data_IF_333590999463
#
_entry.id   IF_333590999463
#
_cell.length_a   1.000
_cell.length_b   1.000
_cell.length_c   1.000
_cell.angle_alpha   90.00
_cell.angle_beta   90.00
_cell.angle_gamma   90.00
#
_symmetry.space_group_name_H-M   'P 1'
#
loop_
_entity.id
_entity.type
_entity.pdbx_description
1 polymer ?
#
# COMPACT_ATOMS: atom_id res chain seq x y z
N UNK A 1 33.38 -44.34 -2.62
CA UNK A 1 32.63 -43.53 -4.03
C UNK A 1 31.76 -42.54 -3.16
N UNK A 2 31.93 -41.02 -3.48
CA UNK A 2 30.65 -40.30 -2.53
C UNK A 2 28.86 -41.15 -2.86
N UNK A 3 28.24 -41.27 -1.73
CA UNK A 3 27.46 -42.14 -1.92
C UNK A 3 26.10 -41.09 -3.39
N UNK A 4 25.39 -41.40 -3.66
CA UNK A 4 24.64 -40.84 -5.00
C UNK A 4 23.58 -40.17 -4.30
N UNK A 5 23.23 -38.51 -4.44
CA UNK A 5 22.49 -37.63 -3.55
C UNK A 5 20.90 -38.68 -4.17
N UNK A 6 19.86 -38.72 -3.04
CA UNK A 6 18.60 -39.09 -3.52
C UNK A 6 17.92 -37.97 -3.64
N UNK A 7 17.03 -37.97 -3.91
CA UNK A 7 15.60 -37.18 -3.68
C UNK A 7 15.16 -36.98 -2.61
N UNK A 8 15.37 -37.70 -1.29
CA UNK A 8 15.10 -37.76 -0.22
C UNK A 8 16.23 -37.22 0.70
N UNK A 9 17.23 -37.04 0.35
CA UNK A 9 18.44 -35.67 0.68
C UNK A 9 17.93 -34.43 0.41
N UNK A 10 17.46 -34.19 -1.01
CA UNK A 10 16.97 -32.83 -1.54
C UNK A 10 15.68 -32.30 -1.02
N UNK A 11 14.96 -33.40 -0.38
CA UNK A 11 13.78 -32.85 0.49
C UNK A 11 14.42 -32.34 1.85
N UNK A 12 14.96 -33.23 2.27
CA UNK A 12 15.69 -32.92 3.77
C UNK A 12 16.32 -31.30 3.27
N UNK A 13 17.65 -31.29 2.71
CA UNK A 13 17.94 -30.50 2.76
C UNK A 13 16.99 -29.22 2.62
N UNK A 14 15.97 -29.41 1.18
CA UNK A 14 15.37 -27.93 0.67
C UNK A 14 13.79 -27.44 2.09
N UNK A 15 13.79 -28.54 2.99
CA UNK A 15 12.91 -28.70 4.27
C UNK A 15 14.19 -27.58 4.86
N UNK A 16 15.38 -28.04 5.41
CA UNK A 16 16.21 -27.23 6.75
C UNK A 16 16.53 -25.57 5.83
N UNK A 17 16.75 -25.28 4.35
CA UNK A 17 16.87 -24.09 4.17
C UNK A 17 15.57 -23.28 4.01
N UNK A 18 14.54 -23.92 3.88
CA UNK A 18 12.98 -22.69 4.11
C UNK A 18 13.12 -22.95 4.95
N UNK A 19 12.85 -23.59 6.22
CA UNK A 19 12.16 -23.43 7.54
C UNK A 19 13.40 -23.77 8.21
N UNK A 20 14.28 -23.79 8.72
CA UNK A 20 15.30 -23.95 9.97
C UNK A 20 15.96 -25.73 10.01
N UNK A 21 16.25 -25.91 11.33
CA UNK A 21 16.90 -26.92 11.69
C UNK A 21 15.91 -27.80 12.90
N UNK A 22 14.65 -26.64 12.94
CA UNK A 22 13.54 -26.92 13.97
C UNK A 22 12.55 -28.22 13.49
N UNK A 23 12.44 -28.30 11.95
CA UNK A 23 12.01 -29.82 11.13
C UNK A 23 12.57 -30.48 10.65
N UNK A 24 11.72 -31.69 11.14
CA UNK A 24 12.43 -32.98 10.57
C UNK A 24 11.34 -33.53 9.28
N UNK A 25 11.74 -33.90 8.23
CA UNK A 25 10.92 -35.27 7.46
C UNK A 25 11.41 -36.36 7.18
N UNK A 26 10.40 -37.71 7.82
CA UNK A 26 10.65 -39.16 7.47
C UNK A 26 9.98 -39.90 6.49
N UNK A 27 9.98 -40.99 6.22
CA UNK A 27 9.26 -41.62 5.96
C UNK A 27 8.61 -42.14 6.92
N UNK A 28 7.67 -42.86 7.36
CA UNK A 28 6.89 -43.55 8.46
C UNK A 28 5.79 -44.15 7.94
N UNK A 29 5.78 -45.74 7.76
CA UNK A 29 4.30 -46.22 7.43
C UNK A 29 3.72 -46.11 5.83
N UNK A 30 4.90 -45.68 4.91
CA UNK A 30 4.75 -45.38 3.33
C UNK A 30 4.40 -44.19 3.04
N UNK A 31 4.35 -43.03 3.97
CA UNK A 31 3.84 -42.06 4.39
C UNK A 31 5.10 -40.73 4.80
N UNK A 32 4.77 -39.51 3.83
CA UNK A 32 5.66 -38.45 4.96
C UNK A 32 4.89 -37.99 6.57
N UNK A 33 5.96 -38.17 7.49
CA UNK A 33 6.26 -37.82 8.53
C UNK A 33 6.59 -36.49 8.80
N UNK A 34 5.94 -35.09 9.46
CA UNK A 34 6.81 -33.97 9.48
C UNK A 34 6.68 -34.16 10.90
N UNK A 35 8.22 -33.59 11.81
CA UNK A 35 8.39 -33.53 13.15
C UNK A 35 8.82 -32.17 13.47
N UNK A 36 8.56 -31.67 14.48
CA UNK A 36 8.66 -30.14 14.76
C UNK A 36 9.45 -31.06 16.46
N UNK A 37 10.92 -30.01 16.46
CA UNK A 37 11.50 -30.17 17.60
C UNK A 37 11.33 -29.16 18.34
N UNK A 38 10.56 -28.82 19.90
CA UNK A 38 10.79 -27.68 20.61
C UNK A 38 11.63 -27.41 21.59
N UNK A 39 13.00 -28.47 21.91
CA UNK A 39 13.87 -27.57 22.19
C UNK A 39 15.37 -28.37 21.16
N UNK A 40 16.74 -27.35 22.08
CA UNK A 40 17.43 -27.31 21.02
C UNK A 40 17.96 -29.02 21.71
N UNK A 41 18.21 -29.45 22.67
CA UNK A 41 18.41 -31.08 23.05
C UNK A 41 17.35 -32.30 22.75
N UNK A 42 16.83 -31.54 21.92
CA UNK A 42 16.13 -33.25 21.26
C UNK A 42 15.02 -33.98 21.76
N UNK A 43 14.95 -33.66 23.06
CA UNK A 43 14.14 -34.11 24.09
C UNK A 43 12.50 -34.46 23.79
N UNK A 44 11.69 -32.82 23.48
CA UNK A 44 10.41 -33.02 23.41
C UNK A 44 10.45 -32.35 21.61
N UNK A 45 9.82 -33.35 21.16
CA UNK A 45 9.27 -33.66 19.97
C UNK A 45 7.54 -33.66 19.74
N UNK A 46 7.22 -33.30 18.60
CA UNK A 46 5.74 -33.31 18.05
C UNK A 46 6.06 -33.91 16.91
N UNK A 47 5.17 -34.70 16.30
CA UNK A 47 5.31 -35.23 15.53
C UNK A 47 3.90 -35.91 14.56
N UNK A 48 3.55 -35.68 13.33
CA UNK A 48 2.65 -36.71 12.83
C UNK A 48 2.49 -36.42 11.04
N UNK A 49 1.61 -37.27 10.59
CA UNK A 49 1.60 -37.63 9.15
C UNK A 49 1.01 -36.62 8.47
N UNK A 50 1.53 -36.52 7.26
CA UNK A 50 0.90 -35.42 6.49
C UNK A 50 -0.03 -35.98 5.64
N UNK A 51 -0.46 -37.37 5.44
CA UNK A 51 -1.15 -38.01 5.07
C UNK A 51 -0.96 -38.05 2.96
N UNK A 52 0.19 -37.98 2.96
CA UNK A 52 0.89 -38.19 1.46
C UNK A 52 2.17 -38.81 1.44
N UNK A 53 2.11 -40.06 0.67
CA UNK A 53 2.61 -40.89 0.72
C UNK A 53 4.18 -40.21 0.02
N UNK A 54 5.16 -41.01 0.87
CA UNK A 54 6.76 -40.85 0.70
C UNK A 54 6.93 -41.49 -0.64
N UNK A 55 6.96 -40.86 -1.19
CA UNK A 55 7.11 -40.55 -3.01
C UNK A 55 8.15 -39.41 -3.93
N UNK A 56 9.35 -40.09 -4.46
CA UNK A 56 9.75 -38.53 -5.46
C UNK A 56 8.75 -37.76 -6.61
N UNK A 57 7.51 -38.76 -6.99
CA UNK A 57 6.80 -38.17 -7.30
C UNK A 57 5.89 -36.86 -6.91
N UNK A 58 5.82 -37.53 -5.39
CA UNK A 58 4.84 -36.08 -4.55
C UNK A 58 5.85 -35.39 -3.38
N UNK A 59 7.55 -35.37 -3.92
CA UNK A 59 7.96 -34.59 -3.91
C UNK A 59 7.77 -32.35 -3.48
N UNK A 60 7.10 -32.69 -4.29
CA UNK A 60 6.40 -30.94 -4.58
C UNK A 60 5.17 -31.03 -3.48
N UNK A 61 4.63 -31.88 -3.37
CA UNK A 61 2.86 -32.04 -2.39
C UNK A 61 3.75 -31.48 -0.98
N UNK A 62 4.38 -32.96 -0.67
CA UNK A 62 5.24 -32.84 0.90
C UNK A 62 5.39 -31.32 1.29
N UNK A 63 6.80 -30.98 0.49
CA UNK A 63 7.24 -28.99 0.76
C UNK A 63 5.74 -28.15 0.74
N UNK A 64 5.05 -28.22 0.07
CA UNK A 64 3.80 -27.89 -0.18
C UNK A 64 2.89 -27.82 1.54
N UNK A 65 2.73 -28.99 1.81
CA UNK A 65 2.17 -29.70 2.97
C UNK A 65 2.68 -28.81 4.35
N UNK A 66 4.08 -29.34 4.28
CA UNK A 66 4.57 -28.52 5.42
C UNK A 66 4.88 -27.06 5.67
N UNK A 67 5.04 -26.50 4.42
CA UNK A 67 5.26 -25.02 4.25
C UNK A 67 4.03 -24.75 5.26
N UNK A 68 2.57 -25.18 4.58
CA UNK A 68 1.88 -24.73 5.51
C UNK A 68 1.32 -25.18 6.75
N UNK A 69 2.05 -26.16 7.21
CA UNK A 69 1.75 -26.67 8.42
C UNK A 69 2.88 -25.61 9.38
N UNK A 70 4.08 -25.34 8.15
CA UNK A 70 4.65 -24.37 9.56
C UNK A 70 4.66 -23.09 9.81
N UNK A 71 4.00 -22.82 8.88
CA UNK A 71 3.25 -21.33 8.71
C UNK A 71 1.77 -21.39 9.84
N UNK A 72 1.26 -22.36 9.70
CA UNK A 72 0.08 -22.16 11.04
C UNK A 72 0.70 -22.71 12.25
N UNK A 73 1.64 -23.21 12.44
CA UNK A 73 2.43 -23.56 13.38
C UNK A 73 3.44 -21.84 14.33
N UNK A 74 3.62 -21.39 13.43
CA UNK A 74 4.46 -20.22 13.53
C UNK A 74 3.35 -19.00 13.78
N UNK A 75 2.16 -19.08 13.18
CA UNK A 75 1.51 -17.36 13.49
C UNK A 75 1.09 -16.86 14.36
N UNK A 76 0.90 -16.32 14.36
CA UNK A 76 -0.04 -15.32 16.24
C UNK A 76 -1.13 -15.47 16.03
N UNK A 77 -1.92 -15.97 16.63
CA UNK A 77 -1.83 -17.02 17.70
C UNK A 77 -1.09 -18.74 17.34
N UNK A 78 -0.23 -19.04 17.61
CA UNK A 78 0.37 -20.12 16.93
C UNK A 78 -0.66 -21.28 17.01
N UNK A 79 -0.97 -22.24 16.07
CA UNK A 79 -1.83 -23.54 16.39
C UNK A 79 -1.10 -24.33 16.85
N UNK A 80 -1.42 -25.44 17.42
CA UNK A 80 -0.92 -26.75 18.07
C UNK A 80 -0.58 -27.46 16.80
N UNK A 81 0.74 -28.57 16.34
CA UNK A 81 1.27 -28.93 15.23
C UNK A 81 -0.34 -30.49 14.70
N UNK A 82 -0.56 -30.66 16.14
CA UNK A 82 -1.89 -31.65 15.72
C UNK A 82 -2.84 -31.14 14.74
N UNK A 83 -3.29 -30.23 14.83
CA UNK A 83 -4.89 -29.47 14.56
C UNK A 83 -4.12 -28.57 13.01
N UNK A 84 -3.01 -28.27 12.95
CA UNK A 84 -2.42 -27.77 11.69
C UNK A 84 -2.58 -28.88 10.98
N UNK A 85 -2.00 -30.19 11.33
CA UNK A 85 -1.82 -31.22 10.22
C UNK A 85 -3.31 -31.35 10.04
N UNK A 86 -4.40 -31.52 10.99
CA UNK A 86 -5.54 -32.39 11.08
C UNK A 86 -6.29 -30.93 9.70
N UNK A 87 -5.53 -29.94 9.58
CA UNK A 87 -5.86 -28.70 9.00
C UNK A 87 -5.88 -28.91 7.18
N UNK A 88 -4.36 -29.10 7.40
CA UNK A 88 -3.69 -29.40 5.73
C UNK A 88 -4.31 -30.67 5.28
N UNK A 89 -4.28 -31.73 6.11
CA UNK A 89 -5.18 -33.17 5.33
C UNK A 89 -6.17 -33.00 5.08
N UNK A 90 -7.21 -32.21 5.51
CA UNK A 90 -8.80 -31.98 5.33
C UNK A 90 -8.83 -30.94 4.37
N UNK A 91 -7.77 -30.35 4.12
CA UNK A 91 -7.63 -29.32 3.17
C UNK A 91 -8.02 -29.85 1.73
N UNK A 92 -8.74 -30.00 1.47
CA UNK A 92 -9.27 -30.76 -0.16
C UNK A 92 -7.85 -30.42 -0.98
N UNK A 93 -7.42 -31.61 -1.43
CA UNK A 93 -6.50 -31.62 -2.11
C UNK A 93 -7.11 -31.49 -3.67
N UNK A 94 -6.95 -30.98 -4.16
CA UNK A 94 -7.82 -30.47 -5.67
C UNK A 94 -7.36 -31.41 -7.00
N UNK A 95 -7.75 -32.69 -6.60
CA UNK A 95 -7.69 -34.02 -7.54
C UNK A 95 -8.63 -32.73 -8.71
N UNK A 96 -8.22 -32.18 -9.75
CA UNK A 96 -8.72 -31.49 -10.92
C UNK A 96 -10.06 -31.19 -10.94
N UNK A 97 -10.74 -30.99 -9.13
CA UNK A 97 -11.96 -30.17 -9.63
C UNK A 97 -11.70 -29.52 -9.80
N UNK A 98 -12.85 -28.63 -10.09
CA UNK A 98 -13.16 -27.10 -10.70
C UNK A 98 -13.01 -25.69 -9.17
N UNK A 99 -12.13 -25.23 -9.41
CA UNK A 99 -11.87 -23.92 -7.88
C UNK A 99 -13.15 -23.57 -8.16
N UNK A 100 -13.45 -23.24 -6.20
CA UNK A 100 -14.56 -22.50 -6.43
C UNK A 100 -14.19 -21.14 -6.03
N UNK A 101 -14.09 -20.51 -7.11
CA UNK A 101 -13.58 -19.05 -6.99
C UNK A 101 -14.15 -18.10 -5.77
N UNK A 102 -15.55 -18.91 -5.61
CA UNK A 102 -15.98 -17.47 -4.86
C UNK A 102 -15.74 -17.91 -2.86
N UNK A 103 -15.57 -18.91 -2.76
CA UNK A 103 -15.21 -19.54 -1.52
C UNK A 103 -13.51 -18.64 -1.59
N UNK A 104 -12.91 -18.65 -2.36
CA UNK A 104 -11.28 -18.19 -1.90
C UNK A 104 -11.33 -16.76 -2.29
N UNK A 105 -12.45 -16.09 -3.03
CA UNK A 105 -12.95 -14.55 -2.62
C UNK A 105 -13.18 -14.40 -1.23
N UNK A 106 -14.13 -15.35 -0.34
CA UNK A 106 -14.27 -15.18 0.87
C UNK A 106 -12.92 -15.49 1.71
N UNK A 107 -12.28 -16.29 1.71
CA UNK A 107 -11.34 -16.43 2.24
C UNK A 107 -9.99 -15.28 2.09
N UNK A 108 -10.02 -14.76 0.81
CA UNK A 108 -9.01 -13.91 0.72
C UNK A 108 -9.48 -12.70 1.11
N UNK A 109 -10.46 -11.93 1.14
CA UNK A 109 -11.26 -11.20 2.06
C UNK A 109 -10.96 -11.18 3.96
N UNK A 110 -11.13 -12.44 3.88
CA UNK A 110 -10.59 -12.01 5.56
C UNK A 110 -9.30 -12.04 5.90
N UNK A 111 -8.39 -12.67 4.90
CA UNK A 111 -6.99 -12.49 4.93
C UNK A 111 -6.53 -11.63 5.13
N UNK A 112 -6.58 -11.05 4.44
CA UNK A 112 -6.26 -9.21 3.90
C UNK A 112 -6.92 -8.14 4.99
N UNK A 113 -8.27 -8.22 5.26
CA UNK A 113 -8.80 -7.74 6.24
C UNK A 113 -8.72 -8.16 8.26
N UNK A 114 -8.61 -9.42 7.97
CA UNK A 114 -8.81 -10.10 9.27
C UNK A 114 -7.90 -9.61 10.13
N UNK A 115 -6.24 -10.17 8.76
CA UNK A 115 -4.90 -10.05 9.45
C UNK A 115 -4.46 -8.86 9.37
N UNK A 116 -5.17 -7.93 9.37
CA UNK A 116 -4.89 -6.58 9.04
C UNK A 116 -4.10 -5.66 8.06
N UNK A 117 -3.37 -6.42 7.00
CA UNK A 117 -2.71 -6.31 5.80
C UNK A 117 -3.31 -5.19 5.11
N UNK A 118 -4.83 -5.18 5.12
CA UNK A 118 -5.24 -3.98 4.47
C UNK A 118 -6.53 -3.35 5.18
N UNK A 119 -6.53 -2.14 5.53
CA UNK A 119 -7.81 -1.21 5.92
C UNK A 119 -8.98 -2.07 4.95
N UNK A 120 -10.30 -2.15 6.31
CA UNK A 120 -11.02 -2.45 5.37
C UNK A 120 -12.07 -1.54 4.04
N UNK A 121 -12.11 -0.15 4.70
CA UNK A 121 -12.27 1.06 3.63
C UNK A 121 -11.33 0.52 2.07
N UNK A 122 -9.90 0.52 2.41
CA UNK A 122 -9.23 0.68 1.41
C UNK A 122 -9.66 -1.02 0.61
N UNK A 123 -9.72 -1.99 1.13
CA UNK A 123 -9.55 -2.95 0.90
C UNK A 123 -10.84 -3.64 -0.36
N UNK A 124 -12.28 -2.58 -0.13
CA UNK A 124 -13.37 -2.57 -0.11
C UNK A 124 -13.39 -1.31 -1.39
N UNK A 125 -12.82 -0.13 -1.30
CA UNK A 125 -13.23 0.70 -2.20
C UNK A 125 -12.08 0.35 -3.35
N UNK A 126 -11.20 -0.55 -3.63
CA UNK A 126 -9.88 -0.70 -4.36
C UNK A 126 -9.97 -1.95 -4.94
N UNK A 127 -9.41 -3.07 -3.60
CA UNK A 127 -9.16 -3.92 -3.89
C UNK A 127 -10.14 -5.30 -4.80
N UNK A 128 -11.05 -4.96 -3.54
CA UNK A 128 -12.35 -5.92 -4.28
C UNK A 128 -12.93 -5.78 -5.30
N UNK A 129 -12.77 -4.55 -5.68
CA UNK A 129 -13.47 -4.35 -6.98
C UNK A 129 -12.23 -4.72 -8.33
N UNK A 130 -11.66 -4.92 -8.07
CA UNK A 130 -10.23 -5.70 -8.58
C UNK A 130 -10.22 -6.81 -9.12
N UNK A 131 -10.83 -7.72 -7.71
CA UNK A 131 -11.03 -9.17 -7.61
C UNK A 131 -12.26 -9.55 -8.02
N UNK A 132 -13.37 -8.83 -7.98
CA UNK A 132 -14.51 -9.03 -9.10
C UNK A 132 -14.31 -8.59 -10.10
N UNK A 133 -13.57 -8.39 -10.47
CA UNK A 133 -13.26 -8.15 -12.46
C UNK A 133 -12.96 -9.30 -12.85
N UNK A 134 -11.65 -9.60 -11.80
CA UNK A 134 -11.13 -11.46 -12.15
C UNK A 134 -12.19 -12.57 -12.27
N UNK A 135 -12.69 -12.09 -11.22
CA UNK A 135 -14.14 -13.43 -10.75
C UNK A 135 -15.22 -13.82 -12.07
N UNK A 136 -15.41 -12.26 -12.54
CA UNK A 136 -16.22 -11.97 -13.81
C UNK A 136 -15.42 -12.60 -14.92
N UNK A 137 -14.28 -12.64 -15.67
CA UNK A 137 -13.42 -12.93 -16.10
C UNK A 137 -13.59 -14.58 -16.15
N UNK A 138 -13.26 -15.33 -14.77
CA UNK A 138 -13.32 -16.51 -14.85
C UNK A 138 -15.07 -16.93 -14.73
N UNK A 139 -15.53 -16.35 -14.63
CA UNK A 139 -16.87 -16.96 -15.09
C UNK A 139 -17.75 -16.41 -15.89
N UNK A 140 -16.99 -16.40 -17.01
CA UNK A 140 -17.20 -16.75 -18.76
C UNK A 140 -17.66 -17.90 -18.93
N UNK A 141 -18.80 -18.09 -19.59
CA UNK A 141 -19.29 -19.29 -20.52
C UNK A 141 -18.10 -19.60 -21.26
N UNK A 142 -17.70 -18.99 -22.49
CA UNK A 142 -16.39 -19.06 -23.65
C UNK A 142 -15.69 -18.21 -22.85
N UNK A 143 -14.04 -18.44 -23.58
CA UNK A 143 -13.03 -18.34 -23.43
C UNK A 143 -12.96 -17.51 -22.22
N UNK A 144 -13.44 -18.24 -21.16
CA UNK A 144 -12.90 -18.27 -19.74
C UNK A 144 -10.99 -18.22 -19.73
N UNK A 145 -10.61 -18.10 -19.01
CA UNK A 145 -9.28 -17.75 -18.83
C UNK A 145 -9.06 -19.08 -17.88
N UNK A 146 -8.10 -20.28 -18.30
CA UNK A 146 -7.28 -21.41 -18.27
C UNK A 146 -6.44 -21.19 -17.13
N UNK A 147 -5.71 -20.54 -17.04
CA UNK A 147 -4.69 -20.74 -15.84
C UNK A 147 -4.89 -19.09 -15.66
N UNK A 148 -3.50 -18.74 -14.42
CA UNK A 148 -2.83 -17.59 -13.81
C UNK A 148 -2.38 -16.07 -15.01
N UNK A 149 -1.33 -16.76 -15.80
CA UNK A 149 -0.79 -15.93 -17.26
C UNK A 149 -2.15 -15.50 -17.76
N UNK A 150 -3.07 -16.77 -18.54
CA UNK A 150 -3.56 -15.89 -19.56
C UNK A 150 -5.20 -14.93 -18.45
N UNK A 151 -5.31 -15.39 -17.35
CA UNK A 151 -6.16 -14.60 -16.84
C UNK A 151 -5.69 -12.97 -16.37
N UNK A 152 -4.58 -12.89 -16.14
CA UNK A 152 -3.43 -11.65 -15.86
C UNK A 152 -3.60 -10.82 -17.41
N UNK A 153 -3.28 -11.68 -19.00
CA UNK A 153 -3.82 -10.73 -19.81
C UNK A 153 -5.22 -10.78 -19.96
N UNK A 154 -6.18 -11.54 -20.15
CA UNK A 154 -7.21 -11.49 -20.65
C UNK A 154 -7.98 -10.21 -19.15
N UNK A 155 -7.53 -9.85 -17.85
CA UNK A 155 -7.35 -8.75 -17.65
C UNK A 155 -7.26 -7.23 -18.08
N UNK A 156 -5.90 -7.43 -18.08
CA UNK A 156 -5.03 -6.13 -19.09
C UNK A 156 -5.73 -5.74 -20.21
N UNK A 157 -6.45 -6.76 -21.13
CA UNK A 157 -7.04 -6.38 -22.26
C UNK A 157 -8.73 -6.04 -22.30
N UNK A 158 -9.04 -6.20 -20.97
CA UNK A 158 -10.63 -5.77 -20.66
C UNK A 158 -11.12 -5.10 -19.91
N UNK A 159 -9.81 -4.84 -19.13
CA UNK A 159 -10.50 -3.66 -17.73
C UNK A 159 -8.94 -2.58 -17.76
N UNK A 160 -7.89 -2.65 -18.62
CA UNK A 160 -6.77 -1.77 -18.94
C UNK A 160 -5.94 -1.28 -19.82
N UNK A 161 -7.37 -1.11 -20.76
CA UNK A 161 -7.06 -0.48 -21.98
C UNK A 161 -6.62 0.74 -21.60
N UNK A 162 -7.41 1.75 -21.30
CA UNK A 162 -7.34 3.15 -20.93
C UNK A 162 -6.47 3.49 -20.13
N UNK A 163 -5.92 2.60 -19.35
CA UNK A 163 -5.33 3.03 -18.50
C UNK A 163 -3.49 3.10 -18.75
N UNK A 164 -3.26 3.99 -18.68
CA UNK A 164 -1.97 4.16 -18.97
C UNK A 164 -1.05 3.58 -18.82
N UNK A 165 -0.32 2.66 -19.95
CA UNK A 165 1.02 1.61 -19.74
C UNK A 165 2.22 2.21 -19.06
N UNK A 166 2.84 1.57 -17.87
CA UNK A 166 3.88 1.85 -17.47
C UNK A 166 3.39 2.57 -15.73
N UNK A 167 2.25 3.23 -15.96
CA UNK A 167 1.23 4.07 -14.51
C UNK A 167 1.23 2.98 -13.40
N UNK A 168 0.85 4.02 -12.99
CA UNK A 168 1.00 3.35 -10.89
C UNK A 168 -0.88 2.57 -10.59
N UNK A 169 -1.72 3.19 -11.70
CA UNK A 169 -2.86 2.43 -11.78
C UNK A 169 -2.72 1.57 -12.21
N UNK A 170 -2.25 1.35 -13.43
CA UNK A 170 -2.22 -0.35 -14.08
C UNK A 170 -1.01 -1.08 -13.25
N UNK A 171 -0.18 -0.82 -12.80
CA UNK A 171 1.08 -1.76 -11.83
C UNK A 171 0.10 -1.77 -10.75
N UNK A 172 -0.92 -1.25 -9.70
CA UNK A 172 -1.25 -1.55 -8.53
C UNK A 172 -2.61 -2.50 -9.30
N UNK A 173 -3.54 -2.44 -10.16
CA UNK A 173 -3.95 -3.58 -10.57
C UNK A 173 -3.52 -4.71 -10.56
N UNK A 174 -2.40 -4.88 -11.57
CA UNK A 174 -1.71 -6.12 -11.98
C UNK A 174 -1.06 -6.68 -10.67
N UNK A 175 -0.75 -6.46 -9.61
CA UNK A 175 -0.33 -6.43 -8.25
C UNK A 175 -1.28 -6.99 -7.20
N UNK A 176 -2.37 -6.24 -7.71
CA UNK A 176 -3.47 -6.91 -6.78
C UNK A 176 -3.85 -8.28 -7.05
N UNK A 177 -3.87 -8.67 -8.76
CA UNK A 177 -4.62 -9.87 -9.22
C UNK A 177 -3.45 -10.68 -9.09
N UNK A 178 -2.42 -10.45 -9.00
CA UNK A 178 -1.31 -11.35 -8.90
C UNK A 178 -1.20 -11.78 -7.32
N UNK A 179 -1.76 -10.70 -6.61
CA UNK A 179 -1.72 -11.20 -4.80
C UNK A 179 -2.62 -12.56 -4.78
N UNK A 180 -4.01 -11.87 -5.08
CA UNK A 180 -5.25 -12.68 -5.17
C UNK A 180 -4.53 -14.32 -5.71
N UNK A 181 -4.03 -14.41 -6.72
CA UNK A 181 -3.79 -15.86 -7.38
C UNK A 181 -2.70 -16.03 -6.81
N UNK A 182 -1.78 -15.67 -6.22
CA UNK A 182 -0.36 -16.13 -5.08
C UNK A 182 -1.36 -16.51 -3.96
N UNK A 183 -2.42 -16.09 -3.14
CA UNK A 183 -3.07 -16.31 -2.49
C UNK A 183 -4.04 -17.71 -2.37
N UNK A 184 -4.59 -17.93 -3.71
CA UNK A 184 -5.73 -19.14 -4.22
C UNK A 184 -4.66 -20.48 -4.40
N UNK A 185 -3.17 -20.32 -4.43
CA UNK A 185 -2.33 -21.13 -5.27
C UNK A 185 -1.65 -21.30 -3.57
N UNK A 186 -1.36 -20.45 -2.55
CA UNK A 186 -0.59 -21.08 -1.59
C UNK A 186 -1.35 -21.22 -0.40
N UNK A 187 -2.50 -20.59 -0.61
CA UNK A 187 -3.29 -21.02 0.68
C UNK A 187 -5.06 -21.62 0.32
N UNK A 188 -5.44 -21.55 -0.50
CA UNK A 188 -6.57 -22.15 -0.94
C UNK A 188 -6.38 -23.08 -1.46
N UNK A 189 -5.24 -23.96 -2.09
CA UNK A 189 -5.33 -25.18 -2.65
C UNK A 189 -4.96 -25.11 -4.06
N UNK A 190 -5.86 -24.12 -5.16
CA UNK A 190 -5.90 -23.83 -6.11
C UNK A 190 -4.38 -24.15 -7.17
N UNK A 191 -4.76 -24.93 -8.23
CA UNK A 191 -3.79 -26.12 -8.89
C UNK A 191 -2.62 -24.41 -9.09
N UNK A 192 -1.32 -25.07 -9.43
CA UNK A 192 0.00 -24.13 -9.66
C UNK A 192 -0.35 -23.13 -10.83
N UNK A 193 -0.96 -23.92 -12.79
CA UNK A 193 -1.41 -23.24 -13.12
C UNK A 193 -1.69 -21.91 -13.08
N UNK A 194 -2.39 -21.66 -11.74
CA UNK A 194 -3.09 -20.65 -11.68
C UNK A 194 -1.93 -19.33 -10.55
N UNK A 195 -1.02 -19.64 -10.94
CA UNK A 195 0.50 -19.01 -10.80
C UNK A 195 0.07 -17.85 -11.47
N UNK A 196 0.46 -16.25 -10.60
CA UNK A 196 0.77 -15.15 -11.51
C UNK A 196 1.71 -14.86 -12.68
N UNK A 197 1.58 -14.54 -13.22
CA UNK A 197 3.07 -13.44 -13.84
C UNK A 197 4.12 -13.16 -12.90
N UNK A 198 5.15 -12.84 -13.51
CA UNK A 198 6.42 -12.57 -12.89
C UNK A 198 7.66 -11.75 -13.23
N UNK A 199 8.29 -11.09 -12.34
CA UNK A 199 9.17 -10.60 -12.40
C UNK A 199 9.31 -9.96 -14.50
N UNK A 200 9.90 -10.28 -15.15
CA UNK A 200 10.04 -9.77 -16.62
C UNK A 200 8.50 -9.34 -17.54
N UNK A 201 7.51 -10.72 -17.28
CA UNK A 201 6.31 -11.12 -18.19
C UNK A 201 5.36 -10.23 -17.31
N UNK A 202 5.55 -9.93 -15.99
CA UNK A 202 4.78 -9.35 -15.35
C UNK A 202 5.03 -7.56 -15.70
N UNK A 203 6.17 -7.38 -15.94
CA UNK A 203 6.87 -5.74 -16.45
C UNK A 203 6.23 -5.60 -17.59
N UNK A 204 6.42 -6.63 -18.50
CA UNK A 204 5.80 -6.50 -19.53
C UNK A 204 4.58 -5.77 -19.77
N UNK A 205 3.41 -6.71 -19.51
CA UNK A 205 2.21 -6.28 -18.91
C UNK A 205 1.84 -5.16 -18.06
N UNK A 206 3.10 -4.94 -17.15
CA UNK A 206 2.87 -3.33 -16.92
C UNK A 206 2.98 -2.06 -17.81
N UNK A 207 3.89 -2.81 -18.25
CA UNK A 207 4.43 -1.68 -19.42
C UNK A 207 5.34 -0.50 -19.31
N UNK A 208 5.57 -0.04 -20.36
CA UNK A 208 6.93 1.09 -20.25
C UNK A 208 5.93 1.86 -20.16
N UNK A 209 6.41 3.63 -19.51
CA UNK A 209 5.95 4.60 -19.63
C UNK A 209 6.31 5.22 -20.79
N UNK A 210 5.32 6.22 -21.57
CA UNK A 210 6.13 6.40 -22.86
C UNK A 210 6.66 8.08 -22.25
N UNK A 211 5.85 8.48 -21.52
CA UNK A 211 5.96 10.06 -20.87
C UNK A 211 6.16 9.59 -19.69
N UNK A 212 7.34 10.34 -19.25
CA UNK A 212 7.54 10.71 -17.49
C UNK A 212 6.13 11.43 -17.01
N UNK A 213 5.50 10.83 -16.08
CA UNK A 213 4.30 11.25 -15.13
C UNK A 213 5.03 13.14 -15.22
N UNK A 214 4.29 14.32 -15.57
CA UNK A 214 4.60 15.54 -15.32
C UNK A 214 5.09 15.78 -13.93
N UNK A 215 5.95 15.63 -12.94
CA UNK A 215 6.04 16.30 -11.54
C UNK A 215 4.80 17.47 -11.53
N UNK A 216 4.43 17.85 -10.38
CA UNK A 216 3.53 18.77 -10.22
C UNK A 216 4.43 19.42 -10.24
N UNK A 217 3.98 20.91 -10.97
CA UNK A 217 5.14 21.90 -10.33
C UNK A 217 4.64 22.53 -9.72
N UNK A 218 5.55 23.12 -8.87
CA UNK A 218 5.75 24.02 -7.57
C UNK A 218 4.82 25.52 -8.02
N UNK A 219 3.96 25.83 -7.60
CA UNK A 219 3.24 27.38 -7.55
C UNK A 219 4.41 28.10 -7.25
N UNK A 220 4.64 29.26 -8.14
CA UNK A 220 5.66 30.34 -8.08
C UNK A 220 5.15 31.71 -7.03
N UNK A 221 5.99 31.90 -6.13
CA UNK A 221 5.62 32.93 -5.26
C UNK A 221 4.80 34.34 -6.01
N UNK A 222 5.11 34.74 -6.81
CA UNK A 222 3.94 35.57 -7.31
C UNK A 222 2.52 34.66 -7.81
N UNK A 223 2.45 34.07 -8.02
CA UNK A 223 1.23 33.18 -8.60
C UNK A 223 0.57 32.98 -6.96
N UNK A 224 0.98 32.51 -5.82
CA UNK A 224 0.61 32.56 -4.26
C UNK A 224 0.45 33.68 -4.21
N UNK A 225 1.04 34.67 -4.47
CA UNK A 225 0.55 35.91 -3.87
C UNK A 225 -0.78 36.36 -4.75
N UNK A 226 -0.98 36.13 -6.01
CA UNK A 226 -2.10 36.79 -6.64
C UNK A 226 -3.30 35.92 -6.37
N UNK A 227 -2.95 34.40 -5.59
CA UNK A 227 -3.90 33.72 -5.54
C UNK A 227 -4.53 33.78 -3.97
N UNK A 228 -3.82 34.39 -3.24
CA UNK A 228 -3.90 35.09 -2.04
C UNK A 228 -4.80 36.33 -1.88
N UNK A 229 -4.43 37.49 -3.26
CA UNK A 229 -5.42 38.22 -2.93
C UNK A 229 -6.61 38.05 -3.40
N UNK A 230 -6.66 37.19 -4.93
CA UNK A 230 -7.97 36.98 -5.18
C UNK A 230 -8.99 36.37 -4.32
N UNK A 231 -8.40 35.92 -3.45
CA UNK A 231 -9.55 35.09 -2.18
C UNK A 231 -9.89 35.98 -0.75
N UNK A 232 -9.38 37.91 -1.27
CA UNK A 232 -9.81 38.43 -0.39
C UNK A 232 -11.26 38.43 0.29
N UNK A 233 -12.32 38.26 -0.49
CA UNK A 233 -13.50 38.23 0.18
C UNK A 233 -13.95 36.87 0.40
N UNK A 234 -13.30 35.76 0.34
CA UNK A 234 -13.44 34.19 0.93
C UNK A 234 -12.13 34.35 1.96
N UNK A 235 -12.63 34.67 3.13
CA UNK A 235 -11.33 34.65 4.07
C UNK A 235 -10.94 33.32 4.95
N UNK A 236 -12.17 32.44 4.58
CA UNK A 236 -12.25 31.04 5.01
C UNK A 236 -11.49 30.06 4.18
N UNK A 237 -11.60 30.47 2.60
CA UNK A 237 -10.98 29.80 1.76
C UNK A 237 -9.02 30.61 1.78
N UNK A 238 -9.34 31.53 1.68
CA UNK A 238 -7.78 32.22 1.63
C UNK A 238 -6.98 31.84 3.00
N UNK A 239 -7.49 31.61 4.02
CA UNK A 239 -6.99 30.85 4.99
C UNK A 239 -6.74 28.96 5.13
N UNK A 240 -7.37 28.72 4.68
CA UNK A 240 -7.08 27.51 3.81
C UNK A 240 -5.93 27.41 2.90
N UNK A 241 -5.86 27.93 1.96
CA UNK A 241 -4.61 28.41 0.82
C UNK A 241 -3.46 28.85 1.43
N UNK A 242 -3.53 29.68 2.61
CA UNK A 242 -2.56 30.01 3.27
C UNK A 242 -1.80 29.03 4.00
N UNK A 243 -2.19 28.52 4.89
CA UNK A 243 -2.12 27.27 5.62
C UNK A 243 -1.48 25.94 4.71
N UNK A 244 -1.96 26.09 3.60
CA UNK A 244 -1.43 25.05 2.91
C UNK A 244 -0.03 25.45 2.28
N UNK A 245 -0.25 26.94 1.65
CA UNK A 245 0.99 27.52 1.08
C UNK A 245 2.04 28.06 1.37
N UNK A 246 1.81 28.40 2.63
CA UNK A 246 2.91 29.12 3.18
C UNK A 246 3.59 28.45 4.17
N UNK A 247 2.86 27.66 4.99
CA UNK A 247 2.99 26.70 6.00
C UNK A 247 3.59 25.59 5.75
N UNK A 248 3.47 24.99 4.24
CA UNK A 248 4.03 23.24 3.48
C UNK A 248 2.72 21.95 4.21
N UNK A 249 1.64 22.55 3.95
CA UNK A 249 0.68 21.67 4.95
C UNK A 249 0.09 20.66 3.71
N UNK A 250 0.04 19.33 4.11
CA UNK A 250 -1.15 18.41 3.10
C UNK A 250 -2.29 19.08 3.00
N UNK A 251 -3.37 19.24 2.58
CA UNK A 251 -4.64 19.66 2.26
C UNK A 251 -5.37 18.89 3.63
N UNK A 252 -4.90 17.36 3.17
CA UNK A 252 -5.34 16.78 4.53
C UNK A 252 -5.16 17.24 6.33
N UNK A 253 -4.12 17.64 6.37
CA UNK A 253 -3.42 18.16 7.75
C UNK A 253 -4.13 19.79 8.15
N UNK A 254 -5.38 19.66 6.89
CA UNK A 254 -6.28 20.91 7.61
C UNK A 254 -7.38 20.63 9.06
N UNK A 255 -6.96 19.17 9.03
CA UNK A 255 -7.82 18.88 10.11
C UNK A 255 -7.33 18.52 11.33
N UNK A 256 -5.85 18.74 11.36
CA UNK A 256 -5.11 18.27 12.43
C UNK A 256 -4.17 19.10 12.86
N UNK A 257 -4.91 20.79 13.19
CA UNK A 257 -4.20 21.25 13.86
C UNK A 257 -4.61 22.26 14.77
N UNK A 258 -2.99 22.65 15.21
CA UNK A 258 -2.99 22.72 16.68
C UNK A 258 -2.04 24.26 17.17
N UNK A 259 -2.62 25.24 17.24
CA UNK A 259 -1.66 26.67 17.45
C UNK A 259 -1.48 26.10 19.06
N UNK A 260 -0.01 26.56 19.45
CA UNK A 260 0.16 26.56 20.95
C UNK A 260 1.58 27.77 20.77
N UNK A 261 1.61 28.51 21.55
CA UNK A 261 2.55 29.74 21.88
C UNK A 261 2.93 30.15 20.50
N UNK A 262 2.06 30.56 19.73
CA UNK A 262 2.13 31.36 18.97
C UNK A 262 2.37 30.29 17.55
N UNK A 263 2.91 29.38 17.45
CA UNK A 263 3.27 28.04 16.49
C UNK A 263 2.56 27.25 16.38
N UNK A 264 2.24 26.80 14.99
CA UNK A 264 1.65 25.62 14.69
C UNK A 264 2.31 24.32 14.43
N UNK A 265 1.64 23.41 15.28
CA UNK A 265 1.87 21.92 15.23
C UNK A 265 0.28 21.12 14.65
N UNK A 266 0.80 20.67 13.72
CA UNK A 266 0.55 19.55 13.01
C UNK A 266 0.78 17.71 13.46
N UNK A 267 -0.90 17.27 12.98
CA UNK A 267 -1.24 15.99 13.81
C UNK A 267 -0.58 15.36 12.38
N UNK A 268 -0.50 13.92 12.45
CA UNK A 268 0.22 12.77 11.12
C UNK A 268 -1.11 12.47 10.51
N UNK A 269 -1.77 12.60 9.21
CA UNK A 269 -2.42 12.27 9.00
C UNK A 269 -2.24 11.12 7.85
N UNK A 270 -0.94 10.95 7.79
CA UNK A 270 -0.29 9.19 7.26
C UNK A 270 0.33 9.02 7.81
N UNK A 271 -0.51 7.25 8.51
CA UNK A 271 0.06 5.97 9.25
C UNK A 271 0.11 5.11 8.50
N UNK A 272 1.56 4.91 8.55
CA UNK A 272 1.89 3.47 7.61
C UNK A 272 1.75 2.32 8.44
N UNK A 273 1.72 1.13 8.32
CA UNK A 273 1.40 -0.12 9.17
C UNK A 273 2.77 -0.47 10.17
N UNK A 274 3.93 0.16 9.76
CA UNK A 274 5.04 -0.12 10.47
C UNK A 274 5.16 1.37 11.60
N UNK A 275 4.63 2.33 11.23
CA UNK A 275 4.53 3.62 11.96
C UNK A 275 3.64 3.37 12.94
N UNK A 276 2.70 2.81 12.79
CA UNK A 276 1.28 2.85 13.89
C UNK A 276 1.34 2.51 15.41
N UNK A 277 2.80 2.10 15.45
CA UNK A 277 2.98 1.56 16.48
C UNK A 277 4.33 2.22 17.64
N UNK A 278 3.83 3.39 16.97
CA UNK A 278 4.91 4.60 17.09
C UNK A 278 4.15 6.12 16.97
N UNK A 279 3.07 6.52 18.00
CA UNK A 279 2.46 8.07 17.64
C UNK A 279 3.57 9.02 17.13
N UNK A 280 3.85 9.36 16.18
CA UNK A 280 4.65 11.04 16.01
C UNK A 280 3.85 11.80 16.94
N UNK A 281 4.53 12.57 18.27
CA UNK A 281 3.85 14.07 18.62
C UNK A 281 3.90 14.72 16.93
N UNK A 282 2.71 16.03 17.22
CA UNK A 282 2.62 16.74 16.30
C UNK A 282 3.76 17.64 15.70
N UNK A 283 3.93 17.57 14.55
CA UNK A 283 5.15 18.54 14.36
C UNK A 283 5.15 19.86 14.44
N UNK A 284 5.80 20.89 14.53
CA UNK A 284 5.97 22.25 14.36
C UNK A 284 6.04 22.27 12.70
N UNK A 285 5.00 22.89 12.57
CA UNK A 285 5.26 23.90 10.85
C UNK A 285 5.51 25.27 11.17
N UNK A 286 6.44 25.74 10.51
CA UNK A 286 7.03 27.28 10.25
C UNK A 286 6.67 27.41 8.82
N UNK A 287 6.06 28.86 8.85
CA UNK A 287 6.05 29.93 7.40
C UNK A 287 7.27 29.67 7.11
N UNK A 288 6.72 29.95 5.87
CA UNK A 288 7.67 30.87 4.77
C UNK A 288 6.84 31.49 3.67
N UNK A 289 6.82 33.22 4.36
CA UNK A 289 5.87 33.84 4.11
C UNK A 289 6.80 34.30 2.33
N UNK A 290 5.88 35.47 1.58
CA UNK A 290 6.37 35.85 0.54
C UNK A 290 7.10 37.32 0.80
N UNK A 291 8.29 37.39 0.29
CA UNK A 291 8.79 38.99 0.34
C UNK A 291 7.63 40.37 0.34
N UNK A 292 7.01 39.81 -0.30
CA UNK A 292 5.77 41.28 -0.75
C UNK A 292 4.79 41.01 0.09
N UNK A 293 4.65 40.05 1.09
CA UNK A 293 3.50 39.69 2.21
C UNK A 293 4.24 39.41 3.37
N UNK A 294 5.33 40.14 3.86
CA UNK A 294 6.24 39.69 5.34
C UNK A 294 4.33 39.66 6.19
N UNK A 295 4.80 38.67 7.19
CA UNK A 295 4.46 38.63 8.20
C UNK A 295 3.27 38.03 8.45
N UNK A 296 2.71 37.24 7.09
CA UNK A 296 1.22 36.54 6.57
C UNK A 296 1.27 35.62 7.72
N UNK A 297 2.49 34.88 8.00
CA UNK A 297 1.99 33.53 8.38
C UNK A 297 1.61 34.01 10.26
N UNK A 298 2.22 34.88 10.50
CA UNK A 298 1.90 35.62 11.74
C UNK A 298 0.67 35.69 11.93
N UNK A 299 0.66 36.09 10.79
CA UNK A 299 -1.14 37.04 10.67
C UNK A 299 -1.94 35.68 10.36
N UNK A 300 -1.62 34.53 9.71
CA UNK A 300 -2.51 33.42 9.67
C UNK A 300 -2.91 32.68 11.35
N UNK A 301 -1.74 32.67 11.50
CA UNK A 301 -2.31 32.28 13.01
C UNK A 301 -2.86 33.30 13.62
N UNK A 302 -2.59 34.04 14.17
CA UNK A 302 -3.37 35.13 14.84
C UNK A 302 -4.99 34.68 14.25
N UNK A 303 -5.48 34.75 13.49
CA UNK A 303 -6.75 34.83 12.89
C UNK A 303 -7.32 33.26 12.99
N UNK A 304 -6.66 32.04 12.99
CA UNK A 304 -6.97 30.55 13.32
C UNK A 304 -6.44 30.45 14.82
N UNK A 305 -6.27 31.47 15.68
CA UNK A 305 -5.97 30.57 17.50
C UNK A 305 -7.40 32.00 17.61
N UNK A 306 -7.53 32.94 17.08
CA UNK A 306 -8.97 33.77 17.28
C UNK A 306 -9.98 33.32 17.19
N UNK A 307 -10.39 31.97 16.20
CA UNK A 307 -11.36 31.21 15.38
C UNK A 307 -12.34 32.49 14.86
N UNK A 308 -11.54 33.85 14.90
CA UNK A 308 -12.58 34.71 13.84
C UNK A 308 -12.62 34.57 12.63
N UNK A 309 -11.66 33.54 11.87
CA UNK A 309 -12.09 33.12 10.42
C UNK A 309 -11.54 31.53 11.18
N UNK A 310 -12.93 31.18 10.56
CA UNK A 310 -12.27 29.35 10.99
C UNK A 310 -12.24 29.00 8.95
N UNK A 311 -11.66 27.61 9.24
CA UNK A 311 -11.34 26.87 7.86
C UNK A 311 -13.26 26.34 7.48
N UNK A 312 -13.13 26.43 5.87
CA UNK A 312 -14.37 26.23 5.19
C UNK A 312 -15.51 25.32 5.63
N UNK A 313 -16.75 25.33 5.99
CA UNK A 313 -17.35 24.31 6.86
C UNK A 313 -16.85 22.63 6.62
N UNK A 314 -17.07 22.29 5.45
CA UNK A 314 -16.73 20.83 5.05
C UNK A 314 -15.48 20.56 4.96
N UNK A 315 -14.42 21.17 5.07
CA UNK A 315 -12.95 20.65 5.73
C UNK A 315 -13.04 20.64 6.99
N UNK A 316 -13.72 21.45 7.69
CA UNK A 316 -14.34 21.24 9.26
C UNK A 316 -14.68 19.73 9.99
N UNK A 317 -15.71 19.89 9.02
CA UNK A 317 -16.60 18.88 9.12
C UNK A 317 -16.10 17.77 8.44
N UNK A 318 -15.22 17.16 7.23
CA UNK A 318 -14.88 16.47 7.13
C UNK A 318 -15.10 14.93 7.69
N UNK A 319 -15.12 13.92 7.08
CA UNK A 319 -15.60 12.35 7.62
C UNK A 319 -14.32 11.63 7.71
N UNK A 320 -13.00 11.99 6.93
CA UNK A 320 -11.79 11.52 7.19
C UNK A 320 -10.95 12.40 6.27
N UNK A 321 -9.57 12.15 6.56
CA UNK A 321 -8.27 12.68 6.04
C UNK A 321 -8.73 12.94 4.51
N UNK A 322 -9.21 12.10 3.76
CA UNK A 322 -9.37 11.85 2.08
C UNK A 322 -10.26 13.18 2.00
N UNK A 323 -11.06 12.72 2.56
CA UNK A 323 -12.69 13.67 2.21
C UNK A 323 -12.26 15.29 2.49
N UNK A 324 -11.16 15.74 3.58
CA UNK A 324 -10.56 16.51 3.57
C UNK A 324 -10.01 17.29 2.33
N UNK A 325 -8.96 16.37 1.82
CA UNK A 325 -8.06 16.88 0.75
C UNK A 325 -9.28 16.99 -0.28
N UNK A 326 -10.04 16.52 -0.54
CA UNK A 326 -11.08 16.45 -1.88
C UNK A 326 -11.84 17.74 -1.68
N UNK A 327 -12.17 17.95 -0.54
CA UNK A 327 -13.10 19.25 -0.65
C UNK A 327 -12.09 20.56 -0.67
N UNK A 328 -10.65 20.37 -0.09
CA UNK A 328 -10.27 21.47 0.01
C UNK A 328 -9.72 21.98 -1.60
N UNK A 329 -9.94 20.32 -3.06
CA UNK A 329 -9.63 20.56 -4.17
C UNK A 329 -11.03 21.19 -4.77
N UNK A 330 -11.80 20.81 -4.28
CA UNK A 330 -13.28 21.15 -4.81
C UNK A 330 -13.11 22.52 -4.95
N UNK A 331 -12.82 23.45 -3.76
CA UNK A 331 -13.04 24.73 -3.26
C UNK A 331 -12.32 25.44 -4.12
N UNK A 332 -11.12 24.79 -4.47
CA UNK A 332 -10.02 25.48 -5.74
C UNK A 332 -10.02 25.42 -7.22
N UNK A 333 -10.88 24.40 -7.04
CA UNK A 333 -11.40 23.96 -8.69
C UNK A 333 -12.23 24.80 -9.08
N UNK A 334 -13.33 25.20 -8.50
CA UNK A 334 -14.05 26.57 -8.63
C UNK A 334 -13.74 27.73 -8.54
N UNK A 335 -12.62 28.35 -8.03
CA UNK A 335 -12.06 29.30 -8.27
C UNK A 335 -11.61 30.02 -8.66
N UNK A 336 -12.02 31.31 -9.68
CA UNK A 336 -11.38 31.43 -11.15
C UNK A 336 -10.07 31.68 -11.47
N UNK A 337 -9.72 32.39 -10.25
CA UNK A 337 -8.15 32.31 -10.65
C UNK A 337 -7.25 31.16 -10.45
N UNK A 338 -7.57 30.12 -9.91
CA UNK A 338 -6.74 28.87 -9.92
C UNK A 338 -7.24 28.01 -11.19
N UNK A 339 -8.53 28.19 -11.31
CA UNK A 339 -9.19 27.78 -13.26
C UNK A 339 -7.68 28.13 -13.91
N UNK A 340 -7.93 29.46 -14.24
CA UNK A 340 -6.95 30.28 -15.19
C UNK A 340 -5.67 29.79 -14.74
N UNK A 341 -5.03 29.58 -13.73
CA UNK A 341 -3.71 29.01 -13.33
C UNK A 341 -3.13 27.72 -13.60
N UNK A 342 -4.53 26.93 -13.71
CA UNK A 342 -4.43 25.49 -14.10
C UNK A 342 -4.33 25.68 -15.91
N UNK A 343 -4.79 26.44 -16.88
CA UNK A 343 -5.00 26.36 -17.79
C UNK A 343 -3.22 26.81 -18.46
N UNK A 344 -2.94 27.84 -17.90
CA UNK A 344 -1.72 28.43 -18.03
C UNK A 344 -0.31 27.50 -17.59
N UNK A 345 -0.57 26.61 -16.86
CA UNK A 345 0.22 25.69 -15.83
C UNK A 345 0.04 24.34 -16.16
N UNK A 346 0.61 23.57 -17.15
CA UNK A 346 0.16 22.10 -17.47
C UNK A 346 0.75 21.53 -15.80
N UNK A 347 -0.15 20.80 -15.06
CA UNK A 347 0.10 19.81 -14.28
C UNK A 347 -0.73 20.36 -12.91
N UNK A 348 -0.39 21.52 -12.91
CA UNK A 348 -1.07 22.08 -11.71
C UNK A 348 -1.99 21.83 -10.44
N UNK A 349 -1.95 21.53 -9.38
CA UNK A 349 -2.68 20.59 -8.66
C UNK A 349 -2.95 21.33 -7.18
N UNK A 350 -3.97 21.26 -6.42
CA UNK A 350 -3.79 21.72 -4.99
C UNK A 350 -2.44 21.28 -4.13
N UNK A 351 -1.66 19.95 -4.49
CA UNK A 351 -0.44 20.04 -4.32
C UNK A 351 0.71 20.84 -4.43
N UNK A 352 0.35 21.27 -5.56
CA UNK A 352 1.86 22.19 -5.90
C UNK A 352 1.93 23.48 -5.27
N UNK A 353 1.05 23.65 -4.16
CA UNK A 353 0.86 25.10 -3.11
C UNK A 353 1.97 24.11 -2.00
N UNK A 354 1.76 23.16 -1.69
CA UNK A 354 3.03 22.35 -0.94
C UNK A 354 4.47 22.36 -1.61
N UNK A 355 4.72 22.19 -2.65
CA UNK A 355 5.57 21.75 -3.75
C UNK A 355 6.42 23.76 -3.64
N UNK A 356 5.59 24.35 -3.84
CA UNK A 356 5.77 25.98 -3.84
C UNK A 356 6.35 26.11 -2.18
N UNK A 357 6.31 25.45 -1.38
CA UNK A 357 6.88 25.86 -0.44
C UNK A 357 8.13 25.22 0.09
N UNK A 358 8.54 23.55 -0.61
CA UNK A 358 9.57 22.89 -1.06
C UNK A 358 10.51 24.22 -1.59
N UNK A 359 10.05 25.08 -2.58
CA UNK A 359 10.96 25.42 -3.77
C UNK A 359 11.62 27.01 -3.01
N UNK A 360 10.59 27.36 -2.62
CA UNK A 360 10.60 28.76 -1.25
C UNK A 360 11.92 28.36 -0.92
N UNK A 361 11.56 27.26 0.41
CA UNK A 361 12.58 27.14 1.26
C UNK A 361 13.89 26.64 0.59
N UNK A 362 14.18 26.22 -0.63
CA UNK A 362 15.62 26.21 -1.20
C UNK A 362 16.03 26.94 -1.99
N UNK A 363 15.06 27.97 -2.68
CA UNK A 363 15.76 28.94 -4.15
C UNK A 363 15.14 30.39 -3.51
N UNK A 364 14.34 30.81 -2.88
CA UNK A 364 13.44 32.00 -3.28
C UNK A 364 13.74 33.10 -1.88
N UNK A 365 14.83 32.41 -0.95
CA UNK A 365 15.45 33.68 0.18
C UNK A 365 16.80 33.51 -0.31
N UNK A 366 17.46 34.72 0.21
CA UNK A 366 18.99 34.87 -0.19
C UNK A 366 20.21 33.88 0.64
N UNK A 367 19.36 32.95 2.03
CA UNK A 367 19.82 31.56 2.83
C UNK A 367 18.57 30.83 2.18
N UNK A 368 19.06 30.00 1.51
CA UNK A 368 18.54 28.27 1.53
C UNK A 368 18.28 27.89 3.17
N UNK A 369 17.25 27.24 3.30
CA UNK A 369 16.78 26.34 4.90
C UNK A 369 17.76 24.93 4.30
N UNK A 370 18.16 24.58 5.19
CA UNK A 370 19.09 23.21 5.21
C UNK A 370 18.12 21.94 4.54
N UNK A 371 17.98 21.20 3.83
CA UNK A 371 17.25 20.18 3.24
C UNK A 371 16.74 19.46 3.90
N UNK A 372 17.40 18.85 5.47
CA UNK A 372 16.93 17.97 6.20
C UNK A 372 15.94 18.83 7.65
N UNK A 373 16.11 19.98 7.05
CA UNK A 373 15.15 20.87 8.21
C UNK A 373 13.98 21.24 7.34
N UNK A 374 14.14 21.59 6.03
CA UNK A 374 12.94 21.62 5.45
C UNK A 374 11.80 20.34 5.48
N UNK A 375 12.52 19.09 5.25
CA UNK A 375 11.99 17.96 5.11
C UNK A 375 11.20 18.19 6.53
N UNK A 376 11.97 18.00 7.13
CA UNK A 376 11.37 18.19 9.14
C UNK A 376 10.26 18.91 9.20
N UNK A 377 9.87 19.98 8.85
CA UNK A 377 8.96 21.25 8.84
C UNK A 377 8.01 20.28 7.99
N UNK A 378 8.04 20.09 7.05
CA UNK A 378 7.30 19.24 6.07
C UNK A 378 6.42 17.90 6.55
N UNK A 379 6.97 17.54 7.69
CA UNK A 379 7.21 15.97 7.93
C UNK A 379 7.11 14.85 6.95
N UNK A 380 8.47 14.76 6.23
CA UNK A 380 8.76 13.44 5.50
C UNK A 380 10.32 13.48 5.89
N UNK A 381 10.47 12.09 5.57
CA UNK A 381 12.12 12.01 5.33
C UNK A 381 12.78 13.04 4.05
N UNK A 382 14.17 13.39 4.13
CA UNK A 382 15.09 13.71 3.25
C UNK A 382 15.04 12.91 1.84
N UNK A 383 14.67 11.66 1.99
CA UNK A 383 14.77 10.74 0.93
C UNK A 383 13.51 10.86 -0.15
N UNK A 384 12.42 11.10 0.78
CA UNK A 384 10.71 11.50 0.45
C UNK A 384 11.51 13.04 -0.37
N UNK A 385 11.93 14.03 0.15
CA UNK A 385 11.69 15.27 -0.37
C UNK A 385 12.53 15.40 -1.09
N UNK A 386 13.79 14.58 -1.69
CA UNK A 386 14.73 14.56 -2.66
C UNK A 386 13.98 13.84 -4.27
N UNK A 387 12.51 13.18 -4.09
CA UNK A 387 12.09 12.75 -5.11
C UNK A 387 11.18 13.79 -5.64
N UNK A 388 10.91 14.73 -4.99
CA UNK A 388 9.96 15.87 -5.60
C UNK A 388 10.53 16.67 -5.64
#
# INVERSE_FOLDING_TARGET
MPKRRTWEDDIKDMLRREHGAGWRLREQSGKAQLTQLLERDGQKRKSGDLGIEWTASNQTEILNAVGRVVELVTSEPPMPLRDALKLVKTAPVSKGGAVDWSEIEIQYEQFRVGSGQAKRANYEANERYRIKRCLALLGQKKHAPSDGPSLMRAYTTTHLLDVASGGSGRKRNLLDVARFLNFAVKRSGADKRWLPLQGEELSELIGIREEAEADTPPIKPEQLLDLLDSLYENSELRLAVALVGLFGLRPSELMELEVRDGHLYVGETKRNRHSAAKAKGKRLALPLDLNELPEEGARVLKQLESGLIKLPTSIRNAKDYKACGDYFRQYLDRHPYWISLKEKAYGLRPYSLRHGYAWRGAKYYDRSIPIRDLAALMGHTVKTHMKH
#
